data_IF_613397031686
#
_entry.id   IF_613397031686
#
_cell.length_a   1.000
_cell.length_b   1.000
_cell.length_c   1.000
_cell.angle_alpha   90.00
_cell.angle_beta   90.00
_cell.angle_gamma   90.00
#
_symmetry.space_group_name_H-M   'P 1'
#
loop_
_entity.id
_entity.type
_entity.pdbx_description
1 polymer ?
#
# COMPACT_ATOMS: atom_id res chain seq x y z
N UNK A 1 5.40 84.52 55.07
CA UNK A 1 4.76 83.34 54.27
C UNK A 1 6.12 82.36 53.98
N UNK A 2 6.23 80.73 54.16
CA UNK A 2 5.33 80.19 53.43
C UNK A 2 5.33 79.06 53.75
N UNK A 3 3.73 78.54 54.22
CA UNK A 3 3.56 76.91 54.77
C UNK A 3 4.04 75.36 54.07
N UNK A 4 4.21 74.75 55.08
CA UNK A 4 4.30 73.75 53.74
C UNK A 4 4.57 72.31 54.35
N UNK A 5 3.92 71.49 55.62
CA UNK A 5 3.70 70.78 56.10
C UNK A 5 3.11 69.84 55.09
N UNK A 6 3.75 68.20 54.76
CA UNK A 6 3.03 66.94 55.19
C UNK A 6 4.01 65.77 54.55
N UNK A 7 4.24 64.96 55.61
CA UNK A 7 3.91 63.11 55.45
C UNK A 7 4.31 62.04 54.40
N UNK A 8 5.19 60.91 55.14
CA UNK A 8 5.78 59.66 54.96
C UNK A 8 4.39 58.76 54.05
N UNK A 9 4.95 57.65 53.75
CA UNK A 9 4.69 56.79 52.76
C UNK A 9 4.04 55.54 53.15
N UNK A 10 3.06 54.37 51.99
CA UNK A 10 2.40 53.44 52.33
C UNK A 10 1.38 53.07 51.05
N UNK A 11 1.73 52.19 50.56
CA UNK A 11 1.29 50.55 50.16
C UNK A 11 2.17 50.04 49.30
N UNK A 12 2.62 49.36 49.36
CA UNK A 12 3.14 47.86 48.52
C UNK A 12 2.23 47.08 48.21
N UNK A 13 1.84 47.06 46.53
CA UNK A 13 1.52 45.87 46.07
C UNK A 13 1.81 45.25 44.93
N UNK A 14 3.25 44.27 44.40
CA UNK A 14 2.90 43.70 42.97
C UNK A 14 3.54 42.21 43.24
N UNK A 15 2.34 41.32 43.49
CA UNK A 15 2.80 40.07 43.68
C UNK A 15 1.52 38.80 42.28
N UNK A 16 1.15 39.89 41.34
CA UNK A 16 0.13 39.25 40.27
C UNK A 16 0.98 38.98 38.86
N UNK A 17 2.05 39.82 38.89
CA UNK A 17 2.67 39.74 37.39
C UNK A 17 3.43 38.82 37.26
N UNK A 18 4.18 37.82 38.32
CA UNK A 18 4.82 36.72 38.15
C UNK A 18 4.26 35.38 37.88
N UNK A 19 3.16 35.24 38.16
CA UNK A 19 2.36 34.26 37.58
C UNK A 19 1.85 34.35 36.56
N UNK A 20 1.77 35.36 35.30
CA UNK A 20 1.11 35.61 34.37
C UNK A 20 2.47 34.99 33.39
N UNK A 21 3.73 35.51 33.47
CA UNK A 21 4.68 35.61 33.05
C UNK A 21 4.82 33.53 33.37
N UNK A 22 4.99 32.82 33.81
CA UNK A 22 4.92 31.90 34.63
C UNK A 22 4.44 30.57 33.58
N UNK A 23 2.83 31.29 33.75
CA UNK A 23 1.86 30.53 33.07
C UNK A 23 1.96 30.62 31.49
N UNK A 24 2.59 31.39 31.15
CA UNK A 24 2.76 31.96 29.55
C UNK A 24 3.85 31.33 29.03
N UNK A 25 5.08 31.06 29.79
CA UNK A 25 6.36 30.63 29.30
C UNK A 25 5.93 28.53 29.50
N UNK A 26 5.36 28.47 30.85
CA UNK A 26 4.53 27.15 30.51
C UNK A 26 3.82 26.74 29.07
N UNK A 27 2.84 27.78 28.89
CA UNK A 27 2.29 27.24 27.07
C UNK A 27 3.24 26.97 26.73
N UNK A 28 4.06 28.07 26.12
CA UNK A 28 5.16 28.27 25.10
C UNK A 28 5.58 26.69 25.16
N UNK A 29 6.40 26.36 26.22
CA UNK A 29 7.25 24.90 26.11
C UNK A 29 6.76 24.02 25.54
N UNK A 30 5.06 24.17 26.52
CA UNK A 30 4.26 22.92 25.94
C UNK A 30 3.76 23.00 24.57
N UNK A 31 3.60 24.20 23.73
CA UNK A 31 3.30 23.99 22.16
C UNK A 31 4.78 23.90 21.49
N UNK A 32 6.16 23.99 21.94
CA UNK A 32 7.23 24.00 21.70
C UNK A 32 7.06 22.33 21.18
N UNK A 33 7.04 21.47 22.55
CA UNK A 33 7.42 20.34 22.33
C UNK A 33 5.74 19.61 21.67
N UNK A 34 4.95 19.83 21.56
CA UNK A 34 4.04 19.69 20.47
C UNK A 34 4.33 19.65 18.88
N UNK A 35 4.77 20.75 18.62
CA UNK A 35 5.67 20.63 17.70
C UNK A 35 6.79 20.06 17.05
N UNK A 36 7.31 19.87 18.35
CA UNK A 36 8.77 18.96 17.75
C UNK A 36 8.07 17.36 17.69
N UNK A 37 6.95 17.54 18.53
CA UNK A 37 6.54 15.72 18.21
C UNK A 37 6.11 15.40 16.68
N UNK A 38 5.41 16.66 16.76
CA UNK A 38 4.34 16.64 15.22
C UNK A 38 5.78 16.69 14.14
N UNK A 39 6.86 17.63 13.85
CA UNK A 39 7.58 16.88 12.94
C UNK A 39 8.73 16.03 12.99
N UNK A 40 8.56 15.22 14.09
CA UNK A 40 9.48 13.90 14.52
C UNK A 40 8.33 13.04 13.62
N UNK A 41 7.29 12.69 13.82
CA UNK A 41 6.16 11.97 13.21
C UNK A 41 6.40 11.88 11.50
N UNK A 42 6.35 13.48 11.05
CA UNK A 42 6.48 13.61 9.69
C UNK A 42 7.97 13.40 9.00
N UNK A 43 9.12 13.40 9.42
CA UNK A 43 10.52 13.21 8.88
C UNK A 43 10.41 11.46 9.10
N UNK A 44 9.99 10.56 9.79
CA UNK A 44 9.98 9.32 10.16
C UNK A 44 8.74 8.88 8.63
N UNK A 45 7.95 9.35 8.58
CA UNK A 45 6.75 8.94 7.64
C UNK A 45 7.34 9.67 6.32
N UNK A 46 8.08 11.01 6.15
CA UNK A 46 9.10 11.20 5.15
C UNK A 46 10.05 10.19 4.17
N UNK A 47 10.96 9.55 5.43
CA UNK A 47 11.82 9.16 4.74
C UNK A 47 11.93 7.58 4.66
N UNK A 48 10.68 6.93 5.07
CA UNK A 48 9.85 5.41 5.05
C UNK A 48 9.27 5.42 3.68
N UNK A 49 9.10 6.29 3.03
CA UNK A 49 8.62 6.20 1.42
C UNK A 49 9.20 6.14 0.60
N UNK A 50 10.39 6.58 0.51
CA UNK A 50 11.45 6.54 -0.76
C UNK A 50 11.60 4.82 -0.45
N UNK A 51 12.02 4.75 0.67
CA UNK A 51 12.63 3.73 1.33
C UNK A 51 11.44 2.28 0.64
N UNK A 52 10.49 2.51 1.04
CA UNK A 52 9.06 1.63 0.17
C UNK A 52 9.01 1.75 -1.41
N UNK A 53 9.24 2.78 -1.57
CA UNK A 53 9.02 3.06 -3.47
C UNK A 53 10.15 2.19 -4.07
N UNK A 54 11.63 2.68 -3.54
CA UNK A 54 12.98 1.86 -3.87
C UNK A 54 12.65 0.22 -3.84
N UNK A 55 12.22 -0.23 -2.37
CA UNK A 55 11.39 -1.83 -2.32
C UNK A 55 10.69 -2.32 -3.31
N UNK A 56 9.70 -1.58 -3.36
CA UNK A 56 8.92 -1.62 -4.56
C UNK A 56 9.33 -2.09 -6.09
N UNK A 57 10.83 -1.21 -6.30
CA UNK A 57 10.99 -0.90 -7.58
C UNK A 57 12.55 -2.09 -7.64
N UNK A 58 12.78 -2.90 -6.80
CA UNK A 58 14.09 -3.73 -6.54
C UNK A 58 14.64 -4.69 -7.37
N UNK A 59 13.73 -4.82 -7.72
CA UNK A 59 13.26 -6.21 -9.48
C UNK A 59 13.96 -5.43 -10.49
N UNK A 60 14.85 -6.35 -11.18
CA UNK A 60 15.79 -5.97 -12.62
C UNK A 60 14.63 -5.33 -13.36
N UNK A 61 14.74 -3.79 -14.21
CA UNK A 61 13.42 -4.04 -15.45
C UNK A 61 13.70 -5.23 -16.02
N UNK A 62 12.17 -5.69 -16.34
CA UNK A 62 12.04 -6.93 -16.96
C UNK A 62 11.80 -6.32 -18.83
N UNK A 63 11.49 -7.33 -19.34
CA UNK A 63 11.39 -6.81 -21.08
C UNK A 63 9.86 -7.01 -21.42
N UNK A 64 9.17 -6.07 -21.47
CA UNK A 64 7.98 -5.68 -21.72
C UNK A 64 7.75 -6.81 -22.94
N UNK A 65 8.64 -7.00 -23.86
CA UNK A 65 8.33 -8.27 -24.86
C UNK A 65 8.03 -9.18 -24.76
N UNK A 66 8.72 -9.48 -23.75
CA UNK A 66 8.62 -10.90 -23.52
C UNK A 66 7.58 -11.25 -22.46
N UNK A 67 7.70 -10.35 -21.71
CA UNK A 67 6.27 -10.45 -20.86
C UNK A 67 4.77 -10.32 -21.61
N UNK A 68 4.76 -9.38 -22.64
CA UNK A 68 3.63 -9.81 -23.16
C UNK A 68 3.43 -11.14 -24.17
N UNK A 69 4.44 -11.83 -24.47
CA UNK A 69 4.36 -13.02 -25.01
C UNK A 69 3.47 -13.97 -24.19
N UNK A 70 4.42 -13.85 -23.04
CA UNK A 70 3.90 -15.00 -22.03
C UNK A 70 2.25 -14.45 -21.24
N UNK A 71 1.94 -13.36 -21.47
CA UNK A 71 0.74 -13.05 -20.80
C UNK A 71 -0.44 -13.39 -22.02
N UNK A 72 0.17 -13.40 -23.38
CA UNK A 72 -0.64 -13.51 -24.13
C UNK A 72 -0.68 -15.15 -24.37
N UNK A 73 -0.16 -16.14 -24.03
CA UNK A 73 -0.02 -17.26 -24.02
C UNK A 73 -0.69 -17.83 -22.53
N UNK A 74 -0.73 -17.51 -21.75
CA UNK A 74 -0.59 -17.97 -20.00
C UNK A 74 -1.95 -17.61 -19.52
N UNK A 75 -2.35 -16.13 -20.00
CA UNK A 75 -3.19 -14.95 -19.14
C UNK A 75 -4.20 -14.85 -20.19
N UNK A 76 -3.53 -14.42 -21.27
CA UNK A 76 -5.21 -13.62 -22.09
C UNK A 76 -6.26 -14.20 -22.44
N UNK A 77 -6.38 -15.32 -22.29
CA UNK A 77 -7.77 -16.47 -22.30
C UNK A 77 -8.72 -15.84 -21.00
N UNK A 78 -8.01 -15.29 -19.95
CA UNK A 78 -9.07 -15.60 -18.62
C UNK A 78 -9.11 -13.83 -18.61
N UNK A 79 -7.70 -13.02 -18.77
CA UNK A 79 -7.57 -11.75 -18.50
C UNK A 79 -8.17 -10.99 -19.86
N UNK A 80 -8.51 -11.27 -20.77
CA UNK A 80 -8.17 -10.59 -22.09
C UNK A 80 -7.21 -10.68 -22.75
N UNK A 81 -6.64 -10.33 -23.65
CA UNK A 81 -5.67 -9.75 -24.97
C UNK A 81 -5.41 -8.47 -24.23
N UNK A 82 -5.60 -7.70 -24.05
CA UNK A 82 -5.51 -5.94 -23.10
C UNK A 82 -5.02 -6.41 -21.58
N UNK A 83 -5.43 -7.26 -21.21
CA UNK A 83 -5.44 -7.54 -19.61
C UNK A 83 -6.78 -6.75 -18.85
N UNK A 84 -8.05 -6.15 -19.62
CA UNK A 84 -8.64 -5.39 -19.08
C UNK A 84 -10.03 -6.27 -18.91
N UNK A 85 -9.71 -7.53 -18.67
CA UNK A 85 -10.99 -8.67 -18.36
C UNK A 85 -11.92 -9.19 -19.21
N UNK A 86 -12.70 -10.32 -19.16
CA UNK A 86 -13.19 -10.84 -19.72
C UNK A 86 -14.74 -11.59 -19.18
N UNK A 87 -15.68 -12.05 -19.50
CA UNK A 87 -16.54 -12.83 -18.67
C UNK A 87 -15.40 -14.11 -17.49
N UNK A 88 -14.64 -14.52 -17.98
CA UNK A 88 -13.42 -15.25 -17.70
C UNK A 88 -12.81 -14.89 -16.60
N UNK A 89 -12.27 -13.59 -16.33
CA UNK A 89 -11.12 -13.16 -15.58
C UNK A 89 -11.59 -11.56 -15.83
N UNK A 90 -10.80 -11.00 -14.20
CA UNK A 90 -11.27 -9.67 -13.82
C UNK A 90 -10.30 -8.85 -14.46
N UNK A 91 -10.38 -8.01 -14.91
CA UNK A 91 -9.37 -6.27 -15.45
C UNK A 91 -7.76 -6.64 -14.08
N UNK A 92 -6.83 -6.76 -15.14
CA UNK A 92 -5.63 -6.92 -14.10
C UNK A 92 -4.83 -5.55 -13.78
N UNK A 93 -5.48 -4.27 -14.75
CA UNK A 93 -4.40 -2.94 -14.52
C UNK A 93 -4.64 -2.11 -13.21
N UNK A 94 -5.99 -2.08 -12.85
CA UNK A 94 -6.51 -1.54 -11.44
C UNK A 94 -5.44 -2.32 -10.24
N UNK A 95 -5.69 -3.28 -10.15
CA UNK A 95 -4.52 -4.05 -8.96
C UNK A 95 -3.01 -4.30 -9.56
N UNK A 96 -2.49 -4.10 -10.66
CA UNK A 96 -1.09 -4.25 -10.79
C UNK A 96 -0.71 -2.49 -10.70
N UNK A 97 -1.50 -1.51 -10.99
CA UNK A 97 -1.39 -0.07 -10.15
C UNK A 97 -1.24 -0.12 -8.97
N UNK A 98 -1.61 -0.46 -7.73
CA UNK A 98 -1.36 -0.49 -6.85
C UNK A 98 -0.17 -1.20 -6.54
N UNK A 99 0.10 -1.90 -6.93
CA UNK A 99 0.81 -3.69 -6.13
C UNK A 99 2.20 -3.60 -7.10
N UNK A 100 3.87 -3.62 -6.10
CA UNK A 100 4.85 -3.91 -6.09
C UNK A 100 5.29 -5.18 -6.96
N UNK A 101 6.20 -5.16 -7.47
CA UNK A 101 7.21 -6.32 -8.01
C UNK A 101 7.12 -7.69 -7.04
N UNK A 102 7.58 -7.16 -6.34
CA UNK A 102 7.68 -8.26 -5.32
C UNK A 102 6.57 -9.42 -4.62
N UNK A 103 5.27 -8.51 -4.85
CA UNK A 103 3.64 -9.12 -4.08
C UNK A 103 3.17 -9.30 -5.37
N UNK A 104 3.41 -8.94 -6.62
CA UNK A 104 2.95 -10.23 -7.68
C UNK A 104 4.05 -10.95 -7.81
N UNK A 105 5.33 -11.17 -8.10
CA UNK A 105 5.42 -12.50 -7.90
C UNK A 105 5.18 -13.15 -6.86
N UNK A 106 5.05 -13.07 -5.39
CA UNK A 106 4.45 -13.60 -4.22
C UNK A 106 3.03 -14.05 -5.02
N UNK A 107 2.24 -13.57 -5.10
CA UNK A 107 0.79 -13.94 -5.61
C UNK A 107 0.63 -14.63 -7.51
N UNK A 108 1.60 -14.54 -8.14
CA UNK A 108 1.56 -15.74 -9.15
C UNK A 108 2.11 -16.83 -8.68
N UNK A 109 3.11 -17.11 -7.68
CA UNK A 109 3.42 -18.06 -7.63
C UNK A 109 3.32 -18.86 -5.92
N UNK A 110 2.33 -18.02 -5.26
CA UNK A 110 1.67 -19.06 -4.43
C UNK A 110 0.25 -18.87 -4.05
N UNK A 111 -0.39 -19.60 -5.17
CA UNK A 111 -2.07 -19.81 -5.47
C UNK A 111 -2.20 -20.89 -3.92
N UNK A 112 -1.07 -21.66 -3.42
CA UNK A 112 -1.58 -22.26 -1.99
C UNK A 112 -1.72 -21.61 -1.28
N UNK A 113 -0.89 -20.97 -0.96
CA UNK A 113 -0.99 -20.07 0.51
C UNK A 113 -2.45 -19.30 0.65
N UNK A 114 -3.19 -19.13 -0.31
CA UNK A 114 -4.62 -18.26 -0.08
C UNK A 114 -5.30 -19.40 0.27
N UNK A 115 -5.35 -20.41 -0.66
CA UNK A 115 -6.61 -21.31 -0.17
C UNK A 115 -6.64 -22.27 1.02
N UNK A 116 -5.50 -22.41 2.12
CA UNK A 116 -4.83 -22.48 3.34
C UNK A 116 -5.08 -21.66 4.21
N UNK A 117 -4.89 -20.27 4.32
CA UNK A 117 -5.43 -19.06 4.81
C UNK A 117 -6.97 -19.04 4.69
N UNK A 118 -7.80 -19.15 3.55
CA UNK A 118 -9.16 -19.20 3.53
C UNK A 118 -9.12 -20.54 4.20
N UNK A 119 -8.97 -21.79 4.35
CA UNK A 119 -9.72 -23.03 5.20
C UNK A 119 -9.17 -22.59 6.44
N UNK A 120 -8.17 -21.87 7.09
CA UNK A 120 -8.09 -21.56 8.50
C UNK A 120 -8.65 -20.75 8.41
N UNK A 121 -9.62 -19.98 8.23
CA UNK A 121 -10.10 -18.73 8.75
C UNK A 121 -11.73 -18.56 9.13
N UNK A 122 -12.34 -19.92 9.03
CA UNK A 122 -13.61 -20.19 8.75
C UNK A 122 -13.56 -21.18 10.46
N UNK A 123 -14.85 -20.75 11.36
CA UNK A 123 -15.00 -21.75 12.61
C UNK A 123 -16.36 -22.59 12.65
N UNK A 124 -16.55 -22.63 11.47
CA UNK A 124 -18.04 -23.93 11.15
C UNK A 124 -17.95 -24.59 10.20
N UNK A 125 -17.37 -26.21 10.04
CA UNK A 125 -17.43 -27.24 9.37
C UNK A 125 -18.67 -27.36 8.46
N UNK A 126 -20.05 -27.13 9.11
CA UNK A 126 -21.08 -27.22 8.04
C UNK A 126 -21.13 -26.65 6.75
N UNK A 127 -20.63 -25.29 7.03
CA UNK A 127 -20.72 -24.51 5.98
C UNK A 127 -19.46 -24.89 5.15
N UNK A 128 -18.69 -25.36 5.41
CA UNK A 128 -17.10 -25.76 4.83
C UNK A 128 -17.45 -26.92 4.05
N UNK A 129 -18.35 -28.04 4.50
CA UNK A 129 -18.64 -28.87 3.67
C UNK A 129 -19.70 -28.91 2.50
N UNK A 130 -20.52 -28.01 2.96
CA UNK A 130 -21.53 -27.69 1.79
C UNK A 130 -20.50 -27.05 0.80
N UNK A 131 -19.72 -25.81 0.87
CA UNK A 131 -18.74 -25.22 -0.19
C UNK A 131 -17.97 -26.67 -0.85
N UNK A 132 -17.21 -27.25 0.04
CA UNK A 132 -16.55 -28.49 -0.47
C UNK A 132 -17.02 -29.27 -1.33
N UNK A 133 -18.42 -29.52 -1.23
CA UNK A 133 -19.03 -30.41 -1.93
C UNK A 133 -19.80 -30.06 -3.29
N UNK A 134 -19.95 -28.04 -3.03
CA UNK A 134 -20.53 -27.95 -4.49
C UNK A 134 -18.97 -27.50 -5.51
N UNK A 135 -17.43 -27.39 -4.60
CA UNK A 135 -16.19 -27.47 -5.45
C UNK A 135 -16.46 -28.62 -6.03
N UNK A 136 -16.37 -29.87 -5.62
CA UNK A 136 -16.46 -30.74 -5.93
C UNK A 136 -17.01 -31.54 -7.18
N UNK A 137 -18.55 -31.10 -6.45
CA UNK A 137 -19.61 -31.02 -7.64
C UNK A 137 -20.19 -30.29 -8.26
N UNK A 138 -18.87 -29.42 -9.23
CA UNK A 138 -18.39 -28.30 -10.18
C UNK A 138 -19.59 -27.75 -10.41
N UNK A 139 -20.19 -27.16 -9.57
CA UNK A 139 -21.47 -26.88 -9.63
C UNK A 139 -21.28 -25.36 -9.71
N UNK A 140 -20.33 -24.81 -8.78
CA UNK A 140 -19.93 -23.58 -9.16
C UNK A 140 -18.77 -23.31 -10.01
N UNK A 141 -18.89 -22.74 -11.27
CA UNK A 141 -18.10 -22.63 -12.34
C UNK A 141 -16.79 -21.11 -11.97
N UNK A 142 -16.07 -21.40 -10.94
CA UNK A 142 -15.10 -20.49 -10.54
C UNK A 142 -13.64 -21.30 -11.29
N UNK A 143 -13.79 -20.11 -12.69
CA UNK A 143 -12.47 -20.54 -13.49
C UNK A 143 -11.84 -20.08 -12.47
N UNK A 144 -11.10 -20.80 -12.03
CA UNK A 144 -9.83 -20.37 -11.12
C UNK A 144 -8.25 -20.50 -11.50
N UNK A 145 -8.22 -19.08 -11.78
CA UNK A 145 -6.68 -19.15 -11.67
C UNK A 145 -5.67 -20.10 -11.07
N UNK A 146 -4.78 -21.04 -12.53
CA UNK A 146 -4.01 -22.06 -12.23
C UNK A 146 -2.74 -21.51 -11.14
N UNK A 147 -2.30 -22.89 -10.49
CA UNK A 147 -1.25 -22.39 -9.83
C UNK A 147 0.28 -22.33 -10.47
N UNK A 148 0.82 -20.90 -10.94
CA UNK A 148 1.72 -21.16 -12.23
C UNK A 148 3.67 -21.22 -11.37
N UNK A 149 3.57 -22.24 -10.46
CA UNK A 149 5.19 -22.33 -9.31
C UNK A 149 5.85 -23.33 -10.46
N UNK A 150 4.94 -24.36 -10.94
CA UNK A 150 5.46 -25.44 -11.42
C UNK A 150 5.73 -24.89 -13.38
N UNK A 151 5.28 -24.09 -13.73
CA UNK A 151 5.38 -23.39 -14.92
C UNK A 151 6.13 -22.56 -15.68
N UNK A 152 7.57 -23.74 -15.99
CA UNK A 152 9.02 -22.62 -16.61
C UNK A 152 8.88 -21.63 -17.33
N UNK A 153 7.79 -21.19 -18.24
CA UNK A 153 7.53 -20.55 -18.87
C UNK A 153 7.00 -19.16 -17.90
N UNK A 154 6.37 -19.04 -17.06
CA UNK A 154 5.76 -18.14 -16.31
C UNK A 154 6.92 -17.91 -15.20
N UNK A 155 7.23 -18.89 -14.98
CA UNK A 155 8.90 -18.35 -13.58
C UNK A 155 9.77 -18.03 -14.28
N UNK A 156 10.37 -18.21 -15.43
CA UNK A 156 11.35 -17.88 -15.65
C UNK A 156 11.12 -15.91 -16.48
N UNK A 157 10.10 -16.19 -16.83
CA UNK A 157 9.70 -14.22 -17.04
C UNK A 157 8.58 -14.06 -16.50
N UNK A 158 8.65 -14.00 -14.96
CA UNK A 158 7.34 -13.44 -14.06
C UNK A 158 8.04 -12.30 -13.87
N UNK A 159 9.16 -11.66 -13.73
CA UNK A 159 9.77 -10.31 -13.69
C UNK A 159 8.87 -9.41 -15.16
N UNK A 160 9.31 -10.36 -16.48
CA UNK A 160 8.90 -9.63 -17.46
C UNK A 160 7.34 -9.50 -17.69
N UNK A 161 6.54 -10.23 -17.04
CA UNK A 161 5.05 -10.37 -17.10
C UNK A 161 4.70 -8.89 -16.32
N UNK A 162 5.68 -8.77 -14.71
CA UNK A 162 5.21 -7.26 -14.36
C UNK A 162 5.63 -6.78 -14.92
N UNK A 163 6.91 -6.49 -15.90
CA UNK A 163 6.96 -4.95 -16.87
C UNK A 163 6.23 -4.77 -17.79
N UNK A 164 5.22 -5.82 -18.30
CA UNK A 164 4.29 -5.31 -19.10
C UNK A 164 3.55 -5.33 -18.64
N UNK A 165 2.67 -5.61 -17.64
CA UNK A 165 1.34 -5.47 -16.91
C UNK A 165 1.23 -3.73 -16.38
N UNK A 166 2.88 -3.64 -15.78
CA UNK A 166 2.98 -2.08 -15.16
C UNK A 166 2.98 -1.20 -15.89
N UNK A 167 3.73 -1.45 -17.17
CA UNK A 167 3.93 -0.34 -18.27
C UNK A 167 2.34 -0.31 -18.87
N UNK A 168 1.48 -1.28 -19.15
CA UNK A 168 -0.19 -1.28 -19.46
C UNK A 168 -0.98 -0.57 -18.17
N UNK A 169 -0.75 -0.75 -17.18
CA UNK A 169 -1.58 0.11 -16.16
C UNK A 169 -1.26 1.48 -15.71
N UNK A 170 0.35 1.86 -16.30
CA UNK A 170 0.08 3.18 -16.12
C UNK A 170 0.21 3.90 -17.71
N UNK A 171 -0.19 3.51 -18.61
CA UNK A 171 -0.38 3.66 -19.91
C UNK A 171 1.10 4.03 -20.78
N UNK A 172 1.98 3.46 -20.94
CA UNK A 172 3.10 3.70 -21.18
C UNK A 172 3.15 2.76 -22.31
N UNK A 173 2.85 1.52 -22.13
CA UNK A 173 2.44 0.70 -23.07
C UNK A 173 0.88 0.42 -23.67
N UNK A 174 0.70 0.02 -25.07
CA UNK A 174 -0.57 0.44 -25.58
C UNK A 174 -1.51 -1.52 -25.37
N UNK A 175 -2.32 -1.60 -25.81
CA UNK A 175 -2.91 -3.03 -26.10
C UNK A 175 -2.47 -4.13 -26.95
N UNK A 176 -1.83 -3.28 -27.59
CA UNK A 176 -1.27 -4.44 -28.77
C UNK A 176 0.48 -4.66 -28.51
N UNK A 177 0.85 -5.68 -29.40
CA UNK A 177 2.17 -5.89 -29.33
C UNK A 177 2.78 -4.99 -28.93
N UNK A 178 4.25 -4.94 -28.26
CA UNK A 178 5.17 -3.67 -27.92
C UNK A 178 6.13 -3.94 -28.90
N UNK A 179 6.07 -2.55 -29.43
CA UNK A 179 7.20 -2.04 -30.11
C UNK A 179 8.70 -2.67 -29.81
N UNK A 180 9.79 -2.68 -30.93
CA UNK A 180 10.94 -3.20 -30.50
C UNK A 180 11.71 -1.72 -30.55
#
# INVERSE_FOLDING_TARGET
MNAGQQRAPGSFIPAVMGRHRRRAASCALALAALAALATGCAVEVQNTRPARDLARNALPAGDVQAGWRVFQQKCASCHGAPATGTANGPDLLPRIREMGAHQFVGLVLRRYDWILAAAESSPDSAAQDTMVEKIVQGREGTLVMPAWQGDPAVTAHIIDLYAYLSARAEGTQGPGRPLR
#
